data_IF_840680879578
#
_entry.id   IF_840680879578
#
_cell.length_a   1.000
_cell.length_b   1.000
_cell.length_c   1.000
_cell.angle_alpha   90.00
_cell.angle_beta   90.00
_cell.angle_gamma   90.00
#
_symmetry.space_group_name_H-M   'P 1'
#
loop_
_entity.id
_entity.type
_entity.pdbx_description
1 polymer ?
#
# COMPACT_ATOMS: atom_id res chain seq x y z
N UNK A 1 8.78 52.71 19.54
CA UNK A 1 8.90 51.70 18.46
C UNK A 1 7.78 50.54 17.96
N UNK A 2 6.71 50.97 18.05
CA UNK A 2 5.13 50.13 18.08
C UNK A 2 4.50 49.65 16.62
N UNK A 3 5.27 50.45 15.64
CA UNK A 3 4.37 50.16 14.55
C UNK A 3 4.00 48.72 13.79
N UNK A 4 5.25 47.39 14.40
CA UNK A 4 5.34 46.44 13.27
C UNK A 4 4.76 45.31 14.30
N UNK A 5 3.85 45.39 15.32
CA UNK A 5 3.21 45.12 16.36
C UNK A 5 2.17 43.74 15.59
N UNK A 6 0.94 44.80 15.14
CA UNK A 6 -0.09 44.63 15.02
C UNK A 6 -0.43 43.62 13.37
N UNK A 7 0.94 44.24 13.02
CA UNK A 7 0.38 43.71 10.90
C UNK A 7 1.54 42.38 10.79
N UNK A 8 2.32 42.32 12.06
CA UNK A 8 3.02 41.62 11.92
C UNK A 8 2.29 39.88 12.47
N UNK A 9 1.82 40.15 13.13
CA UNK A 9 0.71 39.02 13.69
C UNK A 9 -0.46 38.67 12.59
N UNK A 10 -1.35 39.71 12.00
CA UNK A 10 -1.69 39.56 10.82
C UNK A 10 -1.35 38.73 9.89
N UNK A 11 -0.55 39.17 9.46
CA UNK A 11 0.35 38.73 8.14
C UNK A 11 0.67 36.79 8.46
N UNK A 12 1.00 36.43 10.08
CA UNK A 12 1.39 34.83 10.31
C UNK A 12 0.23 34.58 10.60
N UNK A 13 -0.49 35.11 10.84
CA UNK A 13 -2.50 34.26 11.01
C UNK A 13 -3.01 33.83 9.87
N UNK A 14 -2.84 35.26 8.48
CA UNK A 14 -2.85 34.70 7.14
C UNK A 14 -1.72 33.38 6.73
N UNK A 15 -0.81 33.74 6.85
CA UNK A 15 0.41 32.73 6.47
C UNK A 15 -0.27 31.38 6.91
N UNK A 16 -0.36 31.22 8.39
CA UNK A 16 -0.91 29.84 8.87
C UNK A 16 -1.95 29.06 8.17
N UNK A 17 -3.15 30.42 8.38
CA UNK A 17 -4.29 29.44 7.48
C UNK A 17 -4.10 29.44 5.92
N UNK A 18 -3.61 29.54 5.42
CA UNK A 18 -3.13 29.75 3.94
C UNK A 18 -2.44 28.11 4.16
N UNK A 19 -1.26 28.25 4.85
CA UNK A 19 -0.88 26.65 5.00
C UNK A 19 -1.57 25.68 4.93
N UNK A 20 -2.89 25.81 6.25
CA UNK A 20 -3.36 25.06 6.86
C UNK A 20 -4.62 24.49 5.62
N UNK A 21 -4.79 25.60 4.81
CA UNK A 21 -5.65 25.33 3.55
C UNK A 21 -5.02 24.54 2.47
N UNK A 22 -4.27 24.88 2.34
CA UNK A 22 -2.96 23.45 1.25
C UNK A 22 -2.83 22.08 2.00
N UNK A 23 -2.73 22.60 3.15
CA UNK A 23 -2.48 21.02 3.64
C UNK A 23 -3.71 20.32 3.67
N UNK A 24 -4.84 20.96 4.03
CA UNK A 24 -5.93 20.46 3.91
C UNK A 24 -6.45 19.67 2.82
N UNK A 25 -6.52 20.98 1.22
CA UNK A 25 -6.48 20.19 -0.08
C UNK A 25 -5.79 18.82 0.22
N UNK A 26 -4.39 18.55 0.53
CA UNK A 26 -3.25 17.99 0.16
C UNK A 26 -3.82 16.76 0.95
N UNK A 27 -4.83 16.67 2.28
CA UNK A 27 -5.00 15.51 3.19
C UNK A 27 -6.37 14.96 2.17
N UNK A 28 -7.05 15.43 1.37
CA UNK A 28 -8.17 15.33 1.35
C UNK A 28 -7.63 14.19 -0.35
N UNK A 29 -6.59 14.71 -0.76
CA UNK A 29 -6.54 14.32 -1.61
C UNK A 29 -5.53 12.86 -1.49
N UNK A 30 -4.47 12.68 -0.64
CA UNK A 30 -3.55 11.54 0.14
C UNK A 30 -4.17 11.02 1.11
N UNK A 31 -4.66 11.06 1.92
CA UNK A 31 -5.28 10.15 2.75
C UNK A 31 -6.31 9.25 2.29
N UNK A 32 -6.06 8.39 2.79
CA UNK A 32 -6.95 6.75 1.91
C UNK A 32 -7.75 6.57 2.64
N UNK A 33 -8.59 6.78 3.87
CA UNK A 33 -9.52 6.84 4.31
C UNK A 33 -10.69 8.13 4.51
N UNK A 34 -11.79 7.96 3.84
CA UNK A 34 -12.63 9.16 4.09
C UNK A 34 -12.73 9.50 5.59
N UNK A 35 -12.97 9.01 6.62
CA UNK A 35 -12.74 9.45 7.75
C UNK A 35 -11.49 10.38 8.21
N UNK A 36 -10.32 9.64 7.86
CA UNK A 36 -8.83 10.47 7.95
C UNK A 36 -8.73 11.65 7.35
N UNK A 37 -9.56 11.85 6.04
CA UNK A 37 -8.96 12.57 5.36
C UNK A 37 -9.84 14.04 5.81
N UNK A 38 -11.01 13.67 6.18
CA UNK A 38 -12.16 14.70 6.68
C UNK A 38 -11.65 15.38 8.48
N UNK A 39 -11.16 14.05 8.71
CA UNK A 39 -10.38 14.48 10.29
C UNK A 39 -9.32 15.41 10.11
N UNK A 40 -8.47 14.89 9.39
CA UNK A 40 -6.91 16.24 8.89
C UNK A 40 -7.46 17.28 8.03
N UNK A 41 -8.73 17.23 7.06
CA UNK A 41 -8.91 18.65 6.24
C UNK A 41 -9.88 19.60 7.39
N UNK A 42 -10.64 19.21 8.16
CA UNK A 42 -11.81 20.05 9.06
C UNK A 42 -10.49 20.33 10.44
N UNK A 43 -9.75 20.00 10.74
CA UNK A 43 -8.54 20.23 11.51
C UNK A 43 -7.53 21.15 11.09
N UNK A 44 -7.02 21.10 10.01
CA UNK A 44 -6.09 21.50 8.81
C UNK A 44 -6.94 23.35 9.17
N UNK A 45 -8.21 23.22 8.52
CA UNK A 45 -8.85 24.28 7.83
C UNK A 45 -9.24 25.83 9.41
N UNK A 46 -9.46 25.11 10.31
CA UNK A 46 -10.50 25.44 11.73
C UNK A 46 -9.63 25.94 12.78
N UNK A 47 -8.47 24.43 12.75
CA UNK A 47 -6.99 25.06 13.87
C UNK A 47 -5.67 24.99 12.95
N UNK A 48 -5.78 25.12 11.78
CA UNK A 48 -4.39 25.38 11.58
C UNK A 48 -2.65 25.57 12.61
N UNK A 49 -3.16 25.88 13.55
CA UNK A 49 -1.69 26.70 14.61
C UNK A 49 -1.53 25.45 15.12
N UNK A 50 -1.97 24.22 15.39
CA UNK A 50 -1.82 23.05 15.89
C UNK A 50 -1.73 21.74 15.08
N UNK A 51 -2.84 21.90 14.78
CA UNK A 51 -2.82 21.00 13.35
C UNK A 51 -1.58 20.70 12.13
N UNK A 52 -1.35 21.77 12.07
CA UNK A 52 0.24 22.02 11.15
C UNK A 52 1.35 21.43 11.24
N UNK A 53 1.70 20.77 12.38
CA UNK A 53 2.69 20.25 12.93
C UNK A 53 2.63 18.74 13.21
N UNK A 54 1.69 18.23 14.11
CA UNK A 54 1.31 16.69 13.14
C UNK A 54 0.70 16.25 12.13
N UNK A 55 0.63 17.27 11.12
CA UNK A 55 0.49 16.52 9.92
C UNK A 55 1.16 16.62 8.97
N UNK A 56 2.20 17.45 9.15
CA UNK A 56 3.56 17.83 8.77
C UNK A 56 4.52 16.03 8.77
N UNK A 57 4.17 15.51 10.31
CA UNK A 57 4.95 14.29 10.57
C UNK A 57 3.95 13.42 10.49
N UNK A 58 2.75 13.45 10.46
CA UNK A 58 1.93 12.00 10.38
C UNK A 58 1.09 12.08 9.14
N UNK A 59 0.41 13.31 8.57
CA UNK A 59 -0.57 13.69 7.15
C UNK A 59 0.72 12.77 6.08
N UNK A 60 1.37 13.21 6.25
CA UNK A 60 2.07 12.70 4.49
C UNK A 60 1.84 11.15 4.35
N UNK A 61 1.00 10.53 3.70
CA UNK A 61 1.19 9.09 3.16
C UNK A 61 2.58 8.71 2.92
N UNK A 62 3.38 7.92 3.42
CA UNK A 62 4.46 7.35 3.40
C UNK A 62 4.22 6.31 2.42
N UNK A 63 3.48 5.91 1.82
CA UNK A 63 3.24 4.61 0.83
C UNK A 63 3.31 4.89 -0.38
N UNK A 64 4.23 5.89 -1.17
CA UNK A 64 4.70 5.83 -2.01
C UNK A 64 5.86 5.49 -1.79
N UNK A 65 6.55 5.76 -0.96
CA UNK A 65 7.69 4.75 -0.70
C UNK A 65 7.94 2.82 -0.62
N UNK A 66 6.59 2.76 0.08
CA UNK A 66 6.16 1.22 -0.13
C UNK A 66 6.11 0.90 -1.45
N UNK A 67 5.35 1.94 -2.24
CA UNK A 67 5.05 1.67 -4.06
C UNK A 67 6.54 1.53 -4.58
N UNK A 68 7.16 2.12 -3.97
CA UNK A 68 8.72 1.93 -4.67
C UNK A 68 9.75 1.17 -4.15
N UNK A 69 9.46 0.63 -3.12
CA UNK A 69 10.42 -0.22 -2.75
C UNK A 69 9.36 -1.81 -3.41
N UNK A 70 8.24 -1.73 -3.36
CA UNK A 70 7.65 -2.75 -4.05
C UNK A 70 7.83 -3.24 -4.91
N UNK A 71 8.25 -2.23 -6.10
CA UNK A 71 8.46 -1.64 -7.52
C UNK A 71 9.86 -2.12 -7.95
N UNK A 72 10.77 -2.34 -6.94
CA UNK A 72 11.70 -2.49 -6.41
C UNK A 72 12.21 -3.99 -6.69
N UNK A 73 11.55 -4.38 -5.47
CA UNK A 73 11.22 -5.84 -5.61
C UNK A 73 10.98 -6.79 -6.26
N UNK A 74 9.79 -6.49 -7.07
CA UNK A 74 9.05 -6.96 -8.63
C UNK A 74 10.77 -6.87 -9.76
N UNK A 75 11.44 -6.00 -9.75
CA UNK A 75 12.00 -5.70 -10.33
C UNK A 75 13.47 -7.08 -9.99
N UNK A 76 13.43 -6.94 -8.95
CA UNK A 76 14.65 -7.81 -8.30
C UNK A 76 13.66 -9.73 -9.02
N UNK A 77 13.35 -9.52 -8.40
CA UNK A 77 12.12 -10.86 -8.67
C UNK A 77 12.41 -11.12 -10.21
N UNK A 78 11.67 -10.26 -10.98
CA UNK A 78 11.41 -10.57 -12.61
C UNK A 78 13.20 -10.76 -12.99
N UNK A 79 14.11 -10.22 -12.52
CA UNK A 79 15.62 -10.80 -12.83
C UNK A 79 15.82 -12.11 -12.29
N UNK A 80 15.87 -12.16 -11.21
CA UNK A 80 15.99 -13.23 -10.49
C UNK A 80 15.26 -14.59 -11.17
N UNK A 81 13.88 -14.49 -11.71
CA UNK A 81 13.20 -15.19 -12.48
C UNK A 81 13.74 -15.72 -13.77
N UNK A 82 14.44 -14.59 -14.52
CA UNK A 82 15.33 -14.56 -15.77
C UNK A 82 16.41 -15.93 -15.85
N UNK A 83 16.59 -16.19 -14.76
CA UNK A 83 18.14 -16.61 -14.34
C UNK A 83 17.60 -18.22 -13.79
N UNK A 84 16.40 -18.82 -13.44
CA UNK A 84 15.57 -19.63 -12.67
C UNK A 84 15.69 -20.30 -14.58
N UNK A 85 15.98 -21.73 -13.99
CA UNK A 85 15.45 -22.96 -14.90
C UNK A 85 14.08 -23.06 -15.34
N UNK A 86 13.87 -22.71 -16.24
CA UNK A 86 12.05 -22.27 -16.68
C UNK A 86 11.17 -23.56 -16.77
N UNK A 87 12.42 -25.00 -17.07
CA UNK A 87 12.14 -26.24 -17.90
C UNK A 87 10.65 -27.28 -16.54
N UNK A 88 10.78 -27.05 -15.42
CA UNK A 88 9.84 -27.57 -14.71
C UNK A 88 8.33 -26.92 -14.58
N UNK A 89 8.55 -25.96 -14.59
CA UNK A 89 7.33 -24.32 -14.52
C UNK A 89 6.68 -24.54 -15.90
N UNK A 90 7.21 -24.45 -16.77
CA UNK A 90 6.15 -25.15 -18.47
C UNK A 90 5.77 -26.57 -18.02
N UNK A 91 6.43 -27.38 -17.85
CA UNK A 91 5.51 -28.67 -17.58
C UNK A 91 4.19 -28.57 -16.40
N UNK A 92 4.92 -27.89 -15.84
CA UNK A 92 3.76 -27.41 -14.65
C UNK A 92 3.00 -26.79 -15.17
N UNK A 93 2.87 -25.85 -16.11
CA UNK A 93 1.85 -25.10 -16.82
C UNK A 93 1.13 -25.58 -17.80
N UNK A 94 2.15 -26.59 -18.83
CA UNK A 94 1.56 -27.70 -19.45
C UNK A 94 0.12 -28.45 -18.68
N UNK A 95 0.31 -29.33 -17.85
CA UNK A 95 -0.27 -29.68 -17.15
C UNK A 95 -1.71 -28.97 -16.76
N UNK A 96 -1.39 -28.04 -16.40
CA UNK A 96 -2.57 -27.40 -15.73
C UNK A 96 -3.57 -27.05 -16.71
N UNK A 97 -2.72 -27.00 -18.52
CA UNK A 97 -3.49 -26.64 -19.12
C UNK A 97 -4.57 -27.35 -19.90
N UNK A 98 -4.14 -28.99 -19.90
CA UNK A 98 -4.89 -30.02 -19.31
C UNK A 98 -6.25 -29.96 -18.68
N UNK A 99 -6.19 -29.61 -17.56
CA UNK A 99 -6.86 -29.64 -16.45
C UNK A 99 -8.33 -29.23 -17.06
N UNK A 100 -9.53 -29.63 -16.62
CA UNK A 100 -10.75 -29.65 -17.39
C UNK A 100 -11.13 -28.06 -16.34
N UNK A 101 -10.43 -27.69 -15.22
CA UNK A 101 -10.80 -26.06 -14.58
C UNK A 101 -9.93 -25.46 -15.11
N UNK A 102 -8.82 -25.38 -16.37
CA UNK A 102 -8.51 -24.38 -16.73
C UNK A 102 -9.06 -23.69 -17.66
N UNK A 103 -10.47 -24.31 -18.36
CA UNK A 103 -11.51 -23.61 -19.25
C UNK A 103 -12.05 -22.26 -18.32
N UNK A 104 -12.52 -22.17 -17.07
CA UNK A 104 -12.81 -21.63 -16.59
C UNK A 104 -11.35 -20.29 -16.15
N UNK A 105 -10.34 -20.83 -16.02
CA UNK A 105 -9.37 -19.89 -15.55
C UNK A 105 -8.71 -19.74 -16.33
N UNK A 106 -8.76 -19.81 -17.99
CA UNK A 106 -7.61 -19.10 -18.88
C UNK A 106 -8.04 -17.73 -19.06
N UNK A 107 -8.49 -16.81 -18.31
CA UNK A 107 -8.04 -15.48 -18.36
C UNK A 107 -7.17 -14.87 -17.34
N UNK A 108 -7.07 -15.72 -16.11
CA UNK A 108 -5.98 -15.46 -14.90
C UNK A 108 -4.59 -15.48 -15.34
N UNK A 109 -4.24 -16.04 -15.84
CA UNK A 109 -2.59 -15.79 -16.73
C UNK A 109 -2.52 -14.83 -17.24
N UNK A 110 -3.34 -14.29 -18.22
CA UNK A 110 -3.00 -13.43 -18.73
C UNK A 110 -3.32 -12.08 -18.30
N UNK A 111 -4.19 -11.69 -17.30
CA UNK A 111 -4.40 -10.56 -16.26
C UNK A 111 -3.41 -10.49 -15.22
N UNK A 112 -2.99 -11.59 -14.89
CA UNK A 112 -1.64 -11.79 -13.85
C UNK A 112 -0.25 -11.61 -14.47
N UNK A 113 -0.51 -11.96 -15.54
CA UNK A 113 1.34 -12.08 -16.14
C UNK A 113 1.81 -13.07 -15.83
N UNK A 114 1.43 -14.09 -15.21
CA UNK A 114 2.04 -15.79 -14.53
C UNK A 114 1.48 -16.78 -14.63
N UNK A 115 1.81 -17.59 -15.14
CA UNK A 115 1.09 -19.37 -15.68
C UNK A 115 0.31 -19.30 -14.73
N UNK A 116 -0.31 -20.33 -14.95
CA UNK A 116 -1.06 -21.25 -14.06
C UNK A 116 -0.48 -22.55 -14.04
N UNK A 117 -0.02 -23.34 -12.65
CA UNK A 117 0.31 -24.36 -12.61
C UNK A 117 -0.26 -25.76 -12.01
N UNK A 118 0.00 -26.90 -12.39
CA UNK A 118 -0.68 -27.75 -11.77
C UNK A 118 -0.32 -28.04 -10.02
N UNK A 119 -0.67 -29.11 -9.85
CA UNK A 119 -0.29 -29.66 -8.85
C UNK A 119 0.06 -28.82 -7.33
N UNK A 120 -1.09 -27.86 -7.38
CA UNK A 120 -1.42 -26.71 -6.46
C UNK A 120 -2.10 -27.53 -5.06
N UNK A 121 -1.89 -27.60 -3.89
CA UNK A 121 -2.76 -27.66 -2.61
C UNK A 121 -3.14 -26.52 -2.21
N UNK A 122 -4.58 -26.11 -2.10
CA UNK A 122 -4.97 -24.87 -1.85
C UNK A 122 -5.87 -25.36 -0.59
N UNK A 123 -6.08 -24.67 -0.01
CA UNK A 123 -6.96 -24.61 1.37
C UNK A 123 -7.97 -23.57 1.66
N UNK A 124 -8.82 -24.09 1.44
CA UNK A 124 -10.06 -22.76 2.08
C UNK A 124 -9.96 -22.09 3.69
N UNK A 125 -9.73 -20.87 3.65
CA UNK A 125 -9.84 -20.71 4.97
C UNK A 125 -10.95 -19.66 5.55
N UNK A 126 -11.90 -20.19 6.53
CA UNK A 126 -13.11 -19.25 6.52
C UNK A 126 -13.22 -18.01 7.78
N UNK A 127 -13.15 -16.99 7.50
CA UNK A 127 -12.71 -15.75 8.45
C UNK A 127 -11.76 -15.62 9.59
N UNK A 128 -11.65 -14.72 9.86
CA UNK A 128 -10.21 -14.50 11.36
C UNK A 128 -9.41 -15.71 11.31
N UNK A 129 -10.14 -16.32 12.42
CA UNK A 129 -9.90 -16.89 13.45
C UNK A 129 -9.01 -18.35 12.34
N UNK A 130 -9.56 -18.81 11.77
CA UNK A 130 -8.81 -19.80 10.93
C UNK A 130 -7.83 -19.20 10.00
N UNK A 131 -7.86 -18.72 9.55
CA UNK A 131 -6.55 -17.53 8.80
C UNK A 131 -5.85 -16.92 9.54
N UNK A 132 -6.04 -16.37 10.79
CA UNK A 132 -4.91 -16.42 11.41
C UNK A 132 -4.27 -16.91 12.13
N UNK A 133 -4.89 -17.99 12.44
CA UNK A 133 -4.13 -19.22 12.94
C UNK A 133 -3.25 -19.99 12.53
N UNK A 134 -3.67 -20.49 10.99
CA UNK A 134 -2.87 -20.22 9.82
C UNK A 134 -1.87 -19.95 9.57
N UNK A 135 -1.74 -18.79 9.53
CA UNK A 135 -0.84 -17.72 9.63
C UNK A 135 0.69 -17.77 10.75
N UNK A 136 0.38 -17.77 12.05
CA UNK A 136 0.87 -17.73 13.11
C UNK A 136 1.41 -19.00 12.87
N UNK A 137 0.94 -20.05 12.74
CA UNK A 137 1.28 -21.31 13.15
C UNK A 137 2.42 -21.58 11.75
N UNK A 138 2.09 -21.02 10.63
CA UNK A 138 3.10 -21.27 9.72
C UNK A 138 4.49 -19.87 9.58
N UNK A 139 4.31 -18.83 10.68
CA UNK A 139 5.38 -18.12 10.84
C UNK A 139 6.25 -18.96 11.99
N UNK A 140 5.93 -19.87 12.73
CA UNK A 140 6.37 -20.33 13.70
C UNK A 140 7.22 -21.09 13.31
N UNK A 141 6.62 -22.19 12.00
CA UNK A 141 7.39 -23.43 11.48
C UNK A 141 8.14 -22.75 10.22
N UNK A 142 8.56 -21.27 10.23
CA UNK A 142 9.61 -20.83 8.84
C UNK A 142 10.90 -21.05 9.50
N UNK A 143 11.56 -21.47 8.42
CA UNK A 143 12.95 -22.17 8.85
C UNK A 143 13.82 -21.06 8.47
N UNK A 144 13.88 -20.33 7.44
CA UNK A 144 14.67 -19.53 6.22
C UNK A 144 14.14 -18.01 5.85
N UNK A 145 12.92 -17.82 5.93
CA UNK A 145 12.49 -16.53 5.78
C UNK A 145 10.49 -16.15 5.83
N UNK A 146 10.38 -15.54 6.29
CA UNK A 146 9.00 -14.91 6.20
C UNK A 146 9.06 -13.55 5.26
N UNK A 147 8.25 -13.63 4.36
CA UNK A 147 8.05 -12.67 3.62
C UNK A 147 6.59 -11.71 3.46
#
# INVERSE_FOLDING_TARGET
MDFLGPHVIGYLILLLHSLGLIAAVHAVLTVRTAQGAIAWAMSLFFIPYVTLIPYLIFGRSTFDDYIKARREANQEMREAISDLNWRPWVEEALTARNSKAYGSLRAMPRLGRMPCLANNSVRLLINGTATFDAIFKAIRAAEKVVL
#
